data_IF_686432550515
#
_entry.id   IF_686432550515
#
_cell.length_a   1.000
_cell.length_b   1.000
_cell.length_c   1.000
_cell.angle_alpha   90.00
_cell.angle_beta   90.00
_cell.angle_gamma   90.00
#
_symmetry.space_group_name_H-M   'P 1'
#
loop_
_entity.id
_entity.type
_entity.pdbx_description
1 polymer ?
#
# COMPACT_ATOMS: atom_id res chain seq x y z
N UNK A 1 15.25 2.67 -33.84
CA UNK A 1 16.29 1.59 -32.78
C UNK A 1 16.32 0.43 -33.10
N UNK A 2 17.64 -0.05 -33.21
CA UNK A 2 17.86 -1.30 -33.37
C UNK A 2 17.32 -2.73 -32.91
N UNK A 3 16.57 -3.57 -33.54
CA UNK A 3 15.88 -4.85 -32.73
C UNK A 3 17.14 -5.25 -31.95
N UNK A 4 18.02 -5.77 -32.42
CA UNK A 4 19.60 -6.43 -31.30
C UNK A 4 19.39 -5.77 -29.91
N UNK A 5 19.36 -4.51 -30.11
CA UNK A 5 19.92 -3.41 -28.76
C UNK A 5 18.76 -3.36 -27.84
N UNK A 6 17.31 -3.82 -28.74
CA UNK A 6 15.89 -3.62 -27.60
C UNK A 6 15.79 -5.36 -26.89
N UNK A 7 16.14 -6.34 -27.73
CA UNK A 7 16.54 -7.79 -26.92
C UNK A 7 17.27 -7.57 -25.93
N UNK A 8 18.51 -6.86 -26.12
CA UNK A 8 19.90 -7.01 -25.02
C UNK A 8 19.34 -6.16 -24.10
N UNK A 9 18.67 -5.12 -24.39
CA UNK A 9 18.23 -4.56 -22.84
C UNK A 9 16.84 -5.37 -22.15
N UNK A 10 16.57 -5.67 -22.81
CA UNK A 10 15.20 -6.27 -22.47
C UNK A 10 15.79 -7.70 -21.39
N UNK A 11 16.92 -8.43 -21.92
CA UNK A 11 17.73 -9.77 -21.60
C UNK A 11 18.07 -9.13 -19.98
N UNK A 12 18.80 -7.79 -20.37
CA UNK A 12 19.97 -7.47 -19.11
C UNK A 12 18.56 -6.90 -17.83
N UNK A 13 17.57 -6.22 -18.61
CA UNK A 13 16.38 -6.03 -17.62
C UNK A 13 16.05 -7.26 -16.77
N UNK A 14 15.57 -8.13 -17.31
CA UNK A 14 15.20 -9.11 -17.05
C UNK A 14 16.51 -10.01 -15.76
N UNK A 15 17.26 -9.68 -16.31
CA UNK A 15 18.59 -10.65 -15.62
C UNK A 15 18.70 -9.52 -14.13
N UNK A 16 18.98 -8.82 -14.16
CA UNK A 16 18.69 -7.37 -12.88
C UNK A 16 17.63 -7.40 -12.33
N UNK A 17 16.43 -7.74 -12.97
CA UNK A 17 15.04 -8.16 -11.78
C UNK A 17 15.06 -9.16 -10.82
N UNK A 18 15.65 -10.00 -11.45
CA UNK A 18 16.01 -11.63 -11.09
C UNK A 18 17.03 -11.30 -9.54
N UNK A 19 18.65 -10.81 -10.65
CA UNK A 19 19.49 -10.73 -9.13
C UNK A 19 18.72 -9.98 -8.09
N UNK A 20 18.08 -8.92 -8.51
CA UNK A 20 17.50 -7.73 -7.53
C UNK A 20 16.48 -8.73 -6.59
N UNK A 21 15.38 -9.71 -6.88
CA UNK A 21 14.62 -10.40 -6.28
C UNK A 21 13.71 -9.66 -6.30
N UNK A 22 13.35 -8.79 -7.62
CA UNK A 22 12.43 -7.20 -7.52
C UNK A 22 11.03 -8.22 -7.33
N UNK A 23 10.62 -9.13 -7.55
CA UNK A 23 9.38 -9.72 -7.16
C UNK A 23 8.84 -10.20 -6.15
N UNK A 24 9.50 -10.32 -5.47
CA UNK A 24 9.71 -10.72 -3.89
C UNK A 24 9.66 -9.20 -3.47
N UNK A 25 10.27 -8.55 -3.50
CA UNK A 25 10.14 -7.03 -2.70
C UNK A 25 8.71 -6.43 -3.16
N UNK A 26 8.51 -6.44 -4.42
CA UNK A 26 7.23 -5.97 -4.59
C UNK A 26 5.82 -6.57 -4.25
N UNK A 27 6.06 -8.27 -3.88
CA UNK A 27 5.13 -8.72 -2.96
C UNK A 27 4.96 -8.91 -1.67
N UNK A 28 6.09 -8.07 -0.85
CA UNK A 28 6.17 -7.84 0.40
C UNK A 28 5.90 -6.14 0.10
N UNK A 29 5.89 -5.13 -0.40
CA UNK A 29 5.13 -3.81 -0.43
C UNK A 29 3.82 -3.93 -0.99
N UNK A 30 3.29 -5.05 -1.97
CA UNK A 30 2.01 -5.04 -1.85
C UNK A 30 1.33 -5.47 -0.84
N UNK A 31 1.86 -6.54 0.23
CA UNK A 31 1.13 -7.17 1.27
C UNK A 31 1.23 -6.11 2.80
N UNK A 32 2.30 -5.45 2.47
CA UNK A 32 2.29 -4.47 4.01
C UNK A 32 1.05 -3.30 3.58
N UNK A 33 0.98 -2.97 2.24
CA UNK A 33 0.49 -1.64 1.39
C UNK A 33 -1.04 -2.46 1.67
N UNK A 34 -1.49 -3.37 1.33
CA UNK A 34 -2.50 -3.89 0.99
C UNK A 34 -3.12 -4.10 2.86
N UNK A 35 -2.40 -4.74 3.62
CA UNK A 35 -2.66 -4.71 5.41
C UNK A 35 -3.37 -3.28 5.80
N UNK A 36 -2.45 -2.73 5.26
CA UNK A 36 -2.42 -0.57 5.80
C UNK A 36 -3.65 -0.17 5.13
N UNK A 37 -4.08 -0.53 4.09
CA UNK A 37 -5.15 0.33 3.31
C UNK A 37 -6.28 0.37 3.99
N UNK A 38 -6.94 -0.35 4.84
CA UNK A 38 -8.37 -0.30 5.74
C UNK A 38 -7.86 0.52 6.66
N UNK A 39 -7.19 0.38 7.41
CA UNK A 39 -7.45 1.03 8.91
C UNK A 39 -7.09 2.74 8.21
N UNK A 40 -6.40 3.06 7.05
CA UNK A 40 -5.68 4.45 6.61
C UNK A 40 -7.23 5.04 5.64
N UNK A 41 -8.13 4.24 5.06
CA UNK A 41 -9.54 4.48 4.27
C UNK A 41 -10.48 5.37 5.20
N UNK A 42 -10.58 4.25 6.64
CA UNK A 42 -11.50 4.54 7.62
C UNK A 42 -11.20 5.82 8.15
N UNK A 43 -9.62 6.27 8.78
CA UNK A 43 -9.32 7.71 9.12
C UNK A 43 -9.31 8.74 8.22
N UNK A 44 -9.23 8.56 6.72
CA UNK A 44 -9.66 9.24 5.85
C UNK A 44 -10.65 9.70 5.78
N UNK A 45 -11.62 8.85 5.99
CA UNK A 45 -13.01 8.56 5.81
C UNK A 45 -13.78 9.49 7.00
N UNK A 46 -13.29 9.18 8.12
CA UNK A 46 -13.97 9.87 9.58
C UNK A 46 -13.34 11.55 8.87
N UNK A 47 -11.99 11.66 8.60
CA UNK A 47 -11.57 12.81 8.69
C UNK A 47 -12.34 14.16 7.37
N UNK A 48 -12.65 13.76 6.15
CA UNK A 48 -13.18 13.73 5.40
C UNK A 48 -15.01 13.85 5.62
N UNK A 49 -15.69 13.37 6.11
CA UNK A 49 -16.41 12.65 6.54
C UNK A 49 -17.26 14.10 7.92
N UNK A 50 -16.53 14.10 8.94
CA UNK A 50 -16.51 15.18 9.53
C UNK A 50 -16.45 16.75 9.34
N UNK A 51 -16.75 17.32 7.58
CA UNK A 51 -16.22 18.00 6.79
C UNK A 51 -17.32 18.00 5.98
N UNK A 52 -17.39 16.54 5.08
CA UNK A 52 -18.51 16.95 3.68
C UNK A 52 -19.45 15.78 3.91
N UNK A 53 -19.75 15.29 5.35
CA UNK A 53 -20.73 13.74 5.83
C UNK A 53 -20.09 12.57 5.44
N UNK A 54 -20.51 11.53 6.26
CA UNK A 54 -19.45 10.36 6.49
C UNK A 54 -20.19 9.36 4.72
N UNK A 55 -21.17 9.59 4.57
CA UNK A 55 -21.77 8.96 3.14
C UNK A 55 -21.27 9.61 1.82
N UNK A 56 -20.73 10.74 1.96
CA UNK A 56 -20.64 11.81 0.83
C UNK A 56 -19.04 11.07 0.42
N UNK A 57 -18.36 11.38 1.55
CA UNK A 57 -17.23 10.80 1.78
C UNK A 57 -16.67 9.46 1.25
N UNK A 58 -17.60 8.36 2.21
CA UNK A 58 -17.37 7.04 1.20
C UNK A 58 -17.74 6.70 0.11
N UNK A 59 -18.73 7.23 -0.49
CA UNK A 59 -19.11 7.23 -1.63
C UNK A 59 -17.81 7.78 -2.60
N UNK A 60 -17.33 8.95 -2.61
CA UNK A 60 -16.49 9.21 -3.79
C UNK A 60 -15.11 8.58 -3.25
N UNK A 61 -14.51 8.15 -2.43
CA UNK A 61 -14.07 7.55 -1.82
C UNK A 61 -13.39 5.92 -2.62
N UNK A 62 -14.39 5.07 -2.65
CA UNK A 62 -15.15 4.15 -2.87
C UNK A 62 -15.19 4.06 -4.81
N UNK A 63 -15.87 5.06 -4.96
CA UNK A 63 -16.16 5.48 -6.64
C UNK A 63 -14.44 5.14 -7.33
N UNK A 64 -13.24 5.88 -6.51
CA UNK A 64 -12.08 6.85 -7.32
C UNK A 64 -11.31 4.81 -6.84
N UNK A 65 -11.39 4.32 -6.00
CA UNK A 65 -11.11 2.67 -5.82
C UNK A 65 -11.55 2.24 -6.86
N UNK A 66 -12.80 2.21 -6.71
CA UNK A 66 -13.13 0.86 -7.92
C UNK A 66 -12.62 1.58 -9.64
N UNK A 67 -12.79 2.42 -9.97
CA UNK A 67 -11.75 3.54 -10.78
C UNK A 67 -9.76 3.06 -10.91
N UNK A 68 -9.29 2.63 -9.87
CA UNK A 68 -8.11 2.39 -9.97
C UNK A 68 -7.82 0.71 -9.88
N UNK A 69 -8.78 -0.06 -9.05
CA UNK A 69 -8.01 -1.25 -8.64
C UNK A 69 -9.34 -2.25 -9.20
N UNK A 70 -10.43 -1.89 -9.87
CA UNK A 70 -11.91 -2.64 -10.37
C UNK A 70 -12.23 -2.86 -9.20
N UNK A 71 -13.94 -3.37 -9.71
CA UNK A 71 -15.08 -3.66 -9.30
C UNK A 71 -14.67 -4.99 -7.98
N UNK A 72 -14.04 -5.75 -7.87
CA UNK A 72 -13.76 -6.99 -7.01
C UNK A 72 -12.49 -6.30 -5.85
N UNK A 73 -11.62 -5.36 -6.18
CA UNK A 73 -10.83 -4.66 -5.22
C UNK A 73 -11.48 -3.99 -4.27
N UNK A 74 -12.60 -2.82 -4.99
CA UNK A 74 -13.25 -1.49 -4.41
C UNK A 74 -14.38 -2.45 -3.47
N UNK A 75 -14.70 -3.84 -3.85
CA UNK A 75 -15.73 -4.71 -2.88
C UNK A 75 -15.31 -4.66 -1.55
N UNK A 76 -13.93 -5.46 -1.78
CA UNK A 76 -13.09 -5.81 -1.00
C UNK A 76 -12.87 -4.84 0.75
N UNK A 77 -12.20 -3.63 -0.24
CA UNK A 77 -12.10 -2.66 0.42
C UNK A 77 -13.43 -2.08 0.97
N UNK A 78 -14.51 -1.90 0.20
CA UNK A 78 -15.62 -1.62 1.33
C UNK A 78 -16.31 -2.23 2.36
N UNK A 79 -16.26 -3.66 2.01
CA UNK A 79 -16.23 -4.53 3.06
C UNK A 79 -15.43 -4.48 4.30
N UNK A 80 -14.59 -3.68 4.11
CA UNK A 80 -13.23 -3.60 5.50
C UNK A 80 -13.69 -2.78 6.15
N UNK A 81 -14.06 -1.62 5.41
CA UNK A 81 -14.77 -0.04 5.75
C UNK A 81 -16.05 0.00 6.56
N UNK A 82 -17.19 -1.15 6.11
CA UNK A 82 -18.09 -1.21 6.44
C UNK A 82 -17.92 -2.36 7.93
N UNK A 83 -17.08 -3.74 7.80
CA UNK A 83 -16.90 -4.33 9.38
C UNK A 83 -16.56 -3.21 10.33
N UNK A 84 -15.63 -1.90 9.90
CA UNK A 84 -14.67 -1.47 10.53
C UNK A 84 -15.58 0.48 11.35
N UNK A 85 -17.10 0.53 10.81
CA UNK A 85 -17.77 1.54 11.20
C UNK A 85 -18.84 1.15 11.77
N UNK A 86 -19.04 -0.02 12.18
CA UNK A 86 -20.23 -0.44 13.07
C UNK A 86 -20.09 -0.23 14.77
N UNK A 87 -21.13 0.87 14.92
CA UNK A 87 -21.14 1.37 15.67
C UNK A 87 -21.03 1.31 17.30
N UNK A 88 -20.51 -0.04 17.57
CA UNK A 88 -20.35 -1.27 18.93
C UNK A 88 -18.51 -0.70 18.88
N UNK A 89 -17.84 0.21 18.13
CA UNK A 89 -16.72 0.03 18.23
C UNK A 89 -16.26 1.51 19.88
N UNK A 90 -15.79 0.52 20.73
CA UNK A 90 -15.60 1.69 21.70
C UNK A 90 -14.21 1.98 21.35
N UNK A 91 -14.03 3.08 22.00
CA UNK A 91 -12.36 4.15 21.71
C UNK A 91 -10.94 3.26 21.94
N UNK A 92 -11.13 1.92 21.96
CA UNK A 92 -10.11 1.02 22.14
C UNK A 92 -10.18 0.24 21.21
N UNK A 93 -11.06 0.20 19.72
CA UNK A 93 -10.85 -0.59 18.47
C UNK A 93 -9.81 0.67 17.53
N UNK A 94 -10.38 2.12 17.69
CA UNK A 94 -9.98 2.93 16.90
C UNK A 94 -8.77 3.05 17.46
N UNK A 95 -8.02 2.76 18.72
CA UNK A 95 -6.51 3.14 19.38
C UNK A 95 -5.86 1.27 18.66
N UNK A 96 -6.43 0.63 18.66
CA UNK A 96 -5.64 -0.51 17.42
C UNK A 96 -5.62 -0.45 16.26
N UNK A 97 -6.75 0.32 15.52
CA UNK A 97 -6.42 1.13 14.35
C UNK A 97 -5.86 1.68 13.81
N UNK A 98 -5.26 2.88 14.71
CA UNK A 98 -4.50 3.39 14.56
C UNK A 98 -3.03 2.71 14.35
N UNK A 99 -2.94 2.00 15.88
CA UNK A 99 -1.92 1.40 15.95
C UNK A 99 -1.16 0.34 14.57
N UNK A 100 -2.19 -0.14 14.17
CA UNK A 100 -1.81 -1.43 12.85
C UNK A 100 -1.69 -0.12 12.03
N UNK A 101 -2.08 0.61 11.91
CA UNK A 101 -1.91 1.83 10.78
C UNK A 101 -0.71 2.06 10.63
N UNK A 102 -0.28 2.94 11.97
CA UNK A 102 1.52 2.93 12.01
C UNK A 102 2.28 2.14 11.98
N UNK A 103 2.11 0.72 12.46
CA UNK A 103 2.72 -0.50 12.08
C UNK A 103 3.16 -0.80 10.68
N UNK A 104 1.61 -1.01 9.86
CA UNK A 104 1.90 -1.12 8.98
C UNK A 104 2.48 -0.19 7.98
N UNK A 105 1.84 1.46 7.88
CA UNK A 105 2.50 2.69 7.37
C UNK A 105 4.43 2.41 6.73
N UNK A 106 4.86 2.32 8.54
CA UNK A 106 6.03 2.28 9.28
C UNK A 106 6.32 0.75 7.54
N UNK A 107 5.68 -0.28 7.80
CA UNK A 107 6.31 -1.65 7.01
C UNK A 107 6.48 -1.05 5.36
N UNK A 108 5.38 -0.41 4.61
CA UNK A 108 5.54 0.02 3.36
C UNK A 108 6.60 1.09 3.30
N UNK A 109 6.79 2.24 3.91
CA UNK A 109 8.07 2.92 3.98
C UNK A 109 9.47 2.25 3.98
N UNK A 110 9.42 1.34 5.04
CA UNK A 110 10.75 0.69 5.19
C UNK A 110 11.39 -0.71 4.23
N UNK A 111 9.64 -1.34 3.94
CA UNK A 111 9.84 -2.01 2.77
C UNK A 111 10.04 -1.49 1.07
N UNK A 112 9.47 -0.02 1.25
CA UNK A 112 9.94 1.14 0.04
C UNK A 112 11.40 1.03 0.02
N UNK A 113 11.87 1.83 1.18
CA UNK A 113 13.83 1.94 0.94
C UNK A 113 13.94 0.97 0.55
N UNK A 114 13.66 -0.26 1.28
CA UNK A 114 14.68 -1.71 1.34
C UNK A 114 14.80 -2.05 -0.21
N UNK A 115 13.68 -2.03 -1.05
CA UNK A 115 13.48 -2.28 -2.10
C UNK A 115 14.05 -1.50 -3.60
N UNK A 116 14.08 -0.11 -3.42
CA UNK A 116 14.68 1.25 -4.21
C UNK A 116 16.53 1.02 -3.60
N UNK A 117 16.65 0.49 -2.48
CA UNK A 117 18.25 0.63 -1.71
C UNK A 117 18.59 -0.64 -2.61
N UNK A 118 18.31 -1.89 -2.98
CA UNK A 118 18.69 -2.79 -3.28
C UNK A 118 18.58 -2.31 -4.79
N UNK A 119 17.63 -2.13 -5.77
CA UNK A 119 17.50 -2.27 -7.11
C UNK A 119 18.66 -0.89 -7.44
N UNK A 120 19.02 0.23 -6.30
CA UNK A 120 19.81 1.03 -6.69
C UNK A 120 21.42 1.10 -6.49
N UNK A 121 21.44 -0.59 -5.87
CA UNK A 121 22.96 -0.73 -5.19
C UNK A 121 23.28 0.02 -4.16
N UNK A 122 22.47 0.97 -3.23
CA UNK A 122 22.85 1.64 -2.25
C UNK A 122 23.62 1.14 -1.40
N UNK A 123 24.80 1.10 -1.07
CA UNK A 123 25.23 0.55 0.60
C UNK A 123 24.68 1.31 1.59
N UNK A 124 23.92 0.68 2.14
CA UNK A 124 23.34 1.06 3.34
C UNK A 124 24.61 1.51 4.56
N UNK A 125 25.01 2.05 5.11
CA UNK A 125 25.81 2.12 5.86
C UNK A 125 25.29 1.57 6.85
N UNK A 126 25.89 0.96 7.61
CA UNK A 126 25.81 0.12 8.81
C UNK A 126 25.55 0.90 9.72
N UNK A 127 24.66 0.86 10.49
CA UNK A 127 24.52 1.57 12.14
C UNK A 127 25.47 0.50 12.47
N UNK A 128 26.94 1.11 13.22
CA UNK A 128 27.60 0.94 14.01
C UNK A 128 26.78 1.76 15.75
N UNK A 129 26.02 0.64 16.24
CA UNK A 129 25.30 1.22 17.45
C UNK A 129 26.46 2.03 18.71
#
# INVERSE_FOLDING_TARGET
>A
MNFRILIKLLKETFQEWQGDDASSLAAALAYYTSVSLAPLLIIVISIAGAVFGEEAARGEIVSQIQGLVGRNGAELIETAIENANQPQISNFASIISIIILLFGASGVFAQLQKSLNKVWEVEVKSEEG
#
